data_IF_610946753105
#
_entry.id   IF_610946753105
#
_cell.length_a   1.000
_cell.length_b   1.000
_cell.length_c   1.000
_cell.angle_alpha   90.00
_cell.angle_beta   90.00
_cell.angle_gamma   90.00
#
_symmetry.space_group_name_H-M   'P 1'
#
loop_
_entity.id
_entity.type
_entity.pdbx_description
1 polymer ?
#
# COMPACT_ATOMS: atom_id res chain seq x y z
N UNK A 1 11.44 28.26 -5.95
CA UNK A 1 12.13 27.27 -6.71
C UNK A 1 12.39 26.11 -5.95
N UNK A 2 11.36 25.08 -6.37
CA UNK A 2 11.45 23.94 -5.00
C UNK A 2 12.58 23.01 -5.73
N UNK A 3 13.13 22.58 -4.87
CA UNK A 3 14.45 20.98 -5.16
C UNK A 3 13.18 19.96 -5.53
N UNK A 4 13.21 19.72 -6.63
CA UNK A 4 12.36 17.84 -6.81
C UNK A 4 13.06 17.19 -6.09
N UNK A 5 12.61 17.09 -4.82
CA UNK A 5 13.60 15.55 -4.28
C UNK A 5 13.21 13.97 -4.93
N UNK A 6 13.76 13.35 -5.46
CA UNK A 6 14.05 12.14 -5.97
C UNK A 6 13.22 11.49 -5.61
N UNK A 7 11.70 11.41 -5.90
CA UNK A 7 10.90 10.67 -5.38
C UNK A 7 10.90 9.10 -5.63
N UNK A 8 10.17 8.58 -4.52
CA UNK A 8 10.25 7.04 -5.20
C UNK A 8 9.71 6.74 -6.26
N UNK A 9 8.73 7.58 -6.79
CA UNK A 9 7.64 7.37 -7.82
C UNK A 9 8.46 7.43 -9.42
N UNK A 10 9.63 8.58 -9.30
CA UNK A 10 10.57 8.59 -10.11
C UNK A 10 11.54 7.84 -10.67
N UNK A 11 12.12 6.87 -9.55
CA UNK A 11 12.75 5.74 -9.64
C UNK A 11 11.66 4.39 -10.13
N UNK A 12 10.43 4.56 -9.85
CA UNK A 12 9.56 3.21 -9.81
C UNK A 12 9.70 3.52 -11.59
N UNK A 13 9.16 4.14 -12.20
CA UNK A 13 8.60 4.71 -13.19
C UNK A 13 9.93 3.92 -14.42
N UNK A 14 11.26 4.70 -13.93
CA UNK A 14 12.62 4.59 -14.81
C UNK A 14 13.20 3.01 -14.48
N UNK A 15 12.87 2.70 -13.52
CA UNK A 15 12.77 1.32 -13.17
C UNK A 15 11.96 0.07 -14.14
N UNK A 16 10.93 0.34 -13.93
CA UNK A 16 9.86 -0.71 -14.67
C UNK A 16 9.58 -0.21 -16.32
N UNK A 17 9.88 1.17 -16.41
CA UNK A 17 9.93 1.68 -18.30
C UNK A 17 8.25 1.88 -18.71
N UNK A 18 7.39 1.96 -17.57
CA UNK A 18 6.13 1.62 -17.81
C UNK A 18 5.93 2.37 -18.80
N UNK A 19 5.50 1.73 -20.16
CA UNK A 19 4.26 2.93 -21.08
C UNK A 19 3.52 3.62 -20.66
N UNK A 20 3.17 4.74 -20.38
CA UNK A 20 2.36 5.93 -20.19
C UNK A 20 0.67 5.52 -19.72
N UNK A 21 0.60 3.89 -20.59
CA UNK A 21 -1.42 3.55 -19.96
C UNK A 21 -1.02 2.27 -18.89
N UNK A 22 0.23 1.47 -18.74
CA UNK A 22 0.61 0.46 -18.12
C UNK A 22 0.55 0.74 -16.21
N UNK A 23 -0.04 -0.41 -15.91
CA UNK A 23 -0.40 -0.29 -14.87
C UNK A 23 1.24 0.06 -13.63
N UNK A 24 0.76 1.07 -12.48
CA UNK A 24 1.35 1.83 -12.06
C UNK A 24 2.26 0.35 -10.85
N UNK A 25 1.97 -1.00 -10.66
CA UNK A 25 1.80 -2.10 -9.83
C UNK A 25 2.08 -3.03 -11.06
N UNK A 26 2.94 -3.32 -11.38
CA UNK A 26 3.21 -4.11 -12.68
C UNK A 26 4.50 -4.85 -12.27
N UNK A 27 5.07 -5.86 -13.00
CA UNK A 27 6.00 -6.97 -13.11
C UNK A 27 6.67 -7.51 -14.50
N UNK A 28 7.27 -7.90 -15.04
CA UNK A 28 8.04 -8.47 -16.32
C UNK A 28 7.44 -9.89 -15.66
N UNK A 29 6.99 -10.73 -16.80
CA UNK A 29 6.87 -12.14 -16.89
C UNK A 29 8.22 -12.69 -17.14
N UNK A 30 9.11 -13.75 -17.13
CA UNK A 30 10.02 -14.45 -17.57
C UNK A 30 10.03 -13.98 -19.37
N UNK A 31 9.02 -14.54 -19.87
CA UNK A 31 8.02 -14.46 -20.85
C UNK A 31 8.28 -13.01 -21.43
N UNK A 32 8.62 -12.32 -21.08
CA UNK A 32 8.59 -10.62 -21.15
C UNK A 32 7.79 -9.74 -21.42
N UNK A 33 6.20 -10.35 -21.34
CA UNK A 33 4.92 -9.70 -20.80
C UNK A 33 4.88 -8.87 -19.54
N UNK A 34 4.62 -7.49 -19.73
CA UNK A 34 3.91 -6.70 -18.44
C UNK A 34 2.88 -7.72 -17.89
N UNK A 35 2.62 -7.40 -16.91
CA UNK A 35 1.81 -8.08 -15.78
C UNK A 35 1.14 -7.57 -14.22
N UNK A 36 -0.02 -6.37 -14.39
CA UNK A 36 -0.90 -6.26 -13.47
C UNK A 36 0.05 -6.85 -12.14
N UNK A 37 0.32 -6.42 -10.67
CA UNK A 37 -0.09 -7.07 -9.28
C UNK A 37 -0.92 -7.59 -9.09
N UNK A 38 -1.89 -9.11 -9.14
CA UNK A 38 -3.08 -9.43 -8.66
C UNK A 38 -2.75 -9.30 -7.02
N UNK A 39 -4.12 -9.26 -6.31
CA UNK A 39 -4.05 -9.14 -5.21
C UNK A 39 -3.21 -10.36 -4.51
N UNK A 40 -3.71 -11.88 -4.86
CA UNK A 40 -2.69 -13.10 -4.35
C UNK A 40 -1.37 -13.03 -4.75
N UNK A 41 -0.60 -12.04 -5.40
CA UNK A 41 0.70 -12.25 -5.35
C UNK A 41 1.11 -11.24 -4.33
N UNK A 42 0.25 -10.05 -4.02
CA UNK A 42 0.42 -9.00 -2.53
C UNK A 42 0.34 -9.92 -1.61
N UNK A 43 -0.79 -10.16 -1.44
CA UNK A 43 -0.93 -11.41 -0.52
C UNK A 43 0.46 -12.19 0.25
N UNK A 44 0.70 -12.79 -0.60
CA UNK A 44 2.00 -14.23 -1.02
C UNK A 44 2.95 -13.48 -0.30
N UNK A 45 3.29 -12.11 -1.27
CA UNK A 45 4.29 -11.59 -0.75
C UNK A 45 4.78 -10.95 0.76
N UNK A 46 3.43 -10.79 1.20
CA UNK A 46 3.05 -10.20 2.48
C UNK A 46 3.28 -11.13 3.39
N UNK A 47 2.74 -12.38 3.33
CA UNK A 47 2.78 -13.43 3.96
C UNK A 47 3.68 -14.05 4.25
N UNK A 48 4.85 -14.02 2.96
CA UNK A 48 6.35 -14.63 3.09
C UNK A 48 7.02 -13.35 3.94
N UNK A 49 7.12 -12.17 4.15
CA UNK A 49 7.51 -11.08 4.81
C UNK A 49 7.28 -11.61 6.29
N UNK A 50 6.12 -11.34 6.85
CA UNK A 50 5.40 -11.70 8.30
C UNK A 50 5.89 -13.06 8.68
N UNK A 51 5.78 -14.18 8.28
CA UNK A 51 6.56 -15.66 8.24
C UNK A 51 7.95 -15.33 8.99
N UNK A 52 8.43 -14.23 8.10
CA UNK A 52 10.05 -14.55 7.66
C UNK A 52 10.44 -13.34 9.46
N UNK A 53 9.47 -13.16 9.58
CA UNK A 53 9.97 -12.03 11.34
C UNK A 53 8.83 -12.48 11.71
N UNK A 54 9.60 -13.22 13.18
CA UNK A 54 8.63 -14.40 14.20
C UNK A 54 8.11 -12.91 15.37
N UNK A 55 8.48 -11.33 15.16
CA UNK A 55 7.61 -10.36 15.70
C UNK A 55 6.58 -9.91 15.01
N UNK A 56 6.47 -10.08 13.96
CA UNK A 56 5.33 -9.32 13.23
C UNK A 56 3.77 -10.27 13.35
N UNK A 57 3.24 -9.84 13.85
CA UNK A 57 1.58 -10.04 13.96
C UNK A 57 1.43 -10.58 12.49
N UNK A 58 0.23 -11.33 12.30
CA UNK A 58 -0.28 -11.91 10.67
C UNK A 58 -0.79 -11.15 10.10
N UNK A 59 -0.12 -9.81 9.04
CA UNK A 59 -0.36 -9.00 8.29
C UNK A 59 -1.27 -9.22 7.27
N UNK A 60 -2.63 -9.22 7.46
CA UNK A 60 -3.97 -8.88 6.13
C UNK A 60 -3.92 -7.82 5.73
N UNK A 61 -3.92 -7.83 4.74
CA UNK A 61 -4.44 -6.99 3.99
C UNK A 61 -5.44 -6.03 4.71
N UNK A 62 -6.50 -6.38 5.31
CA UNK A 62 -7.69 -5.94 6.10
C UNK A 62 -7.31 -5.21 7.38
N UNK A 63 -6.13 -6.15 7.73
CA UNK A 63 -5.04 -4.82 9.00
C UNK A 63 -4.32 -4.24 8.62
N UNK A 64 -3.66 -4.31 7.55
CA UNK A 64 -3.21 -3.02 7.18
C UNK A 64 -3.60 -1.62 7.00
N UNK A 65 -5.08 -1.77 6.47
CA UNK A 65 -6.26 -0.83 6.45
C UNK A 65 -6.74 -0.22 7.49
N UNK A 66 -6.69 -1.06 8.69
CA UNK A 66 -7.04 -0.73 10.33
C UNK A 66 -5.58 -0.16 10.88
N UNK A 67 -4.57 -0.78 11.04
CA UNK A 67 -3.80 -0.18 11.44
C UNK A 67 -2.94 1.30 10.86
N UNK A 68 -3.16 1.26 9.56
CA UNK A 68 -2.46 2.59 8.98
C UNK A 68 -3.51 4.00 9.32
N UNK A 69 -5.04 3.79 9.64
CA UNK A 69 -6.18 4.42 9.97
C UNK A 69 -5.84 4.78 11.37
N UNK A 70 -5.89 3.80 12.39
CA UNK A 70 -5.43 3.97 13.66
C UNK A 70 -4.13 4.68 13.62
N UNK A 71 -3.19 4.81 12.88
CA UNK A 71 -1.58 5.35 13.17
C UNK A 71 -1.97 6.65 12.83
N UNK A 72 -2.91 7.41 12.18
CA UNK A 72 -3.15 8.74 11.58
C UNK A 72 -4.22 8.89 12.93
N UNK A 73 -5.28 8.66 13.68
CA UNK A 73 -5.92 8.75 14.84
C UNK A 73 -4.85 9.49 15.71
N UNK A 74 -4.13 8.02 16.12
CA UNK A 74 -3.10 8.37 17.03
C UNK A 74 -2.23 9.77 17.14
N UNK A 75 -2.09 10.05 15.83
CA UNK A 75 -1.43 11.27 15.51
C UNK A 75 -1.95 12.52 15.35
N UNK A 76 -3.15 12.37 15.95
CA UNK A 76 -4.55 13.65 16.41
C UNK A 76 -4.74 14.06 14.77
N UNK A 77 -4.79 13.19 13.94
CA UNK A 77 -5.18 13.47 12.58
C UNK A 77 -6.97 13.42 12.98
N UNK A 78 -7.89 14.64 12.48
CA UNK A 78 -9.65 14.52 13.08
C UNK A 78 -9.91 13.58 12.01
N UNK A 79 -10.96 13.44 12.45
CA UNK A 79 -11.45 12.06 12.19
C UNK A 79 -12.36 11.78 11.02
N UNK A 80 -12.74 12.76 10.86
CA UNK A 80 -13.13 13.09 9.35
C UNK A 80 -12.31 13.10 8.14
N UNK A 81 -10.94 13.53 8.42
CA UNK A 81 -9.94 13.42 7.69
C UNK A 81 -9.44 11.68 7.56
N UNK A 82 -9.49 11.55 8.38
CA UNK A 82 -8.91 9.82 8.40
C UNK A 82 -9.79 9.00 7.53
N UNK A 83 -11.02 9.34 7.95
CA UNK A 83 -12.49 8.75 7.10
C UNK A 83 -12.30 8.87 5.22
N UNK A 84 -12.10 10.20 5.38
CA UNK A 84 -12.31 10.60 4.08
C UNK A 84 -11.08 9.62 3.20
N UNK A 85 -9.66 9.85 4.12
CA UNK A 85 -8.44 9.74 3.48
C UNK A 85 -8.67 7.85 3.23
N UNK A 86 -9.12 6.76 4.39
CA UNK A 86 -9.85 5.69 4.17
C UNK A 86 -11.13 5.25 3.14
N UNK A 87 -11.83 6.11 2.62
CA UNK A 87 -12.81 5.70 2.07
C UNK A 87 -14.15 5.84 2.42
N UNK A 88 -14.06 5.60 3.68
CA UNK A 88 -14.95 4.57 5.15
C UNK A 88 -16.48 5.12 4.93
N UNK A 89 -17.16 4.49 4.50
CA UNK A 89 -18.57 4.74 4.36
C UNK A 89 -19.38 5.08 5.85
N UNK A 90 -19.15 3.88 6.61
CA UNK A 90 -19.48 4.31 8.33
C UNK A 90 -18.47 4.37 9.32
N UNK A 91 -18.97 4.30 10.08
CA UNK A 91 -18.05 4.66 11.57
C UNK A 91 -17.90 3.63 11.92
N UNK A 92 -18.26 2.81 11.82
CA UNK A 92 -17.40 1.29 12.20
C UNK A 92 -15.86 0.84 12.85
N UNK A 93 -15.15 1.88 12.39
CA UNK A 93 -14.02 1.48 12.55
C UNK A 93 -13.62 2.37 13.97
N UNK A 94 -14.55 3.13 14.45
CA UNK A 94 -14.53 3.54 15.84
C UNK A 94 -14.27 2.56 16.96
N UNK A 95 -14.57 1.02 16.76
CA UNK A 95 -14.67 -0.09 17.05
C UNK A 95 -13.08 -0.62 17.42
N UNK A 96 -11.86 -0.09 16.56
CA UNK A 96 -10.75 0.20 17.17
C UNK A 96 -10.19 1.18 17.85
N UNK A 97 -10.74 2.00 18.40
CA UNK A 97 -10.37 3.26 19.18
C UNK A 97 -10.77 2.49 21.04
#
# INVERSE_FOLDING_TARGET
MYEVHNSASLRHFRINQDESYAHLFSWKRPTGTMCPISKKEVTKRIDSITKAHLDLLDLKGHSLCIWGMLYYLLNAIPFDVVKTMGRWSSELFTLYL
#
